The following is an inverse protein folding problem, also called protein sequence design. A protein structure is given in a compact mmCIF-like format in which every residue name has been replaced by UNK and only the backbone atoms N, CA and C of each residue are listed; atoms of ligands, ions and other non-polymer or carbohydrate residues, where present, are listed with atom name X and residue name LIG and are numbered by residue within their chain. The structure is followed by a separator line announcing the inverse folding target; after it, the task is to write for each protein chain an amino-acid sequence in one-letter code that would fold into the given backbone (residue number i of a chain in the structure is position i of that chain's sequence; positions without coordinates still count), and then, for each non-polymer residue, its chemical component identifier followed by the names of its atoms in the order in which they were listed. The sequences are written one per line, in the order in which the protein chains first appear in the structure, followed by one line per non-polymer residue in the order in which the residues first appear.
data_IF_308542736588
#
_entry.id   IF_308542736588
#
_cell.length_a   1.000
_cell.length_b   1.000
_cell.length_c   1.000
_cell.angle_alpha   90.00
_cell.angle_beta   90.00
_cell.angle_gamma   90.00
#
_symmetry.space_group_name_H-M   'P 1'
#
loop_
_entity.id
_entity.type
_entity.pdbx_description
1 polymer ?
#
# COMPACT_ATOMS: atom_id res chain seq x y z
N UNK A 1 -80.76 -28.82 -60.54
CA UNK A 1 -80.27 -27.58 -60.08
C UNK A 1 -79.52 -27.27 -59.11
N UNK A 2 -78.31 -27.37 -59.49
CA UNK A 2 -76.85 -27.79 -58.22
C UNK A 2 -76.18 -25.78 -58.10
N UNK A 3 -76.59 -25.89 -56.76
CA UNK A 3 -76.17 -24.47 -56.48
C UNK A 3 -74.53 -25.04 -55.63
N UNK A 4 -73.67 -24.78 -56.81
CA UNK A 4 -72.48 -25.17 -56.32
C UNK A 4 -72.19 -23.99 -55.62
N UNK A 5 -72.03 -23.68 -54.37
CA UNK A 5 -71.55 -22.58 -53.44
C UNK A 5 -69.55 -22.42 -54.04
N UNK A 6 -69.46 -21.32 -53.81
CA UNK A 6 -68.25 -20.79 -54.45
C UNK A 6 -67.38 -20.62 -53.09
N UNK A 7 -66.46 -21.65 -53.19
CA UNK A 7 -66.42 -21.50 -51.43
C UNK A 7 -64.70 -21.10 -51.70
N UNK A 8 -64.39 -20.51 -52.87
CA UNK A 8 -62.64 -20.51 -53.43
C UNK A 8 -62.60 -18.82 -52.44
N UNK A 9 -63.35 -17.72 -52.51
CA UNK A 9 -63.05 -16.97 -51.78
C UNK A 9 -63.07 -16.91 -50.39
N UNK A 10 -63.82 -17.62 -49.59
CA UNK A 10 -63.20 -18.10 -48.25
C UNK A 10 -62.40 -18.74 -47.75
N UNK A 11 -61.35 -19.56 -48.64
CA UNK A 11 -60.08 -20.17 -48.76
C UNK A 11 -59.20 -19.12 -48.50
N UNK A 12 -59.30 -17.96 -49.54
CA UNK A 12 -58.33 -17.21 -49.98
C UNK A 12 -58.08 -16.25 -48.36
N UNK A 13 -59.53 -15.85 -48.06
CA UNK A 13 -59.80 -15.14 -46.61
C UNK A 13 -58.85 -15.50 -45.31
N UNK A 14 -59.30 -16.68 -45.65
CA UNK A 14 -58.92 -17.60 -44.37
C UNK A 14 -57.17 -17.86 -44.84
N UNK A 15 -56.82 -18.27 -45.59
CA UNK A 15 -55.46 -18.53 -45.59
C UNK A 15 -54.86 -17.04 -45.59
N UNK A 16 -54.96 -15.73 -46.03
CA UNK A 16 -54.65 -14.64 -45.78
C UNK A 16 -54.72 -14.28 -43.86
N UNK A 17 -55.31 -14.79 -43.56
CA UNK A 17 -55.34 -14.35 -41.97
C UNK A 17 -54.46 -15.12 -40.91
N UNK A 18 -54.34 -16.62 -41.80
CA UNK A 18 -53.34 -17.60 -40.78
C UNK A 18 -51.74 -16.57 -41.09
N UNK A 19 -51.69 -16.45 -42.09
CA UNK A 19 -50.25 -16.13 -42.87
C UNK A 19 -49.87 -14.83 -42.02
N UNK A 20 -50.95 -13.70 -41.89
CA UNK A 20 -50.76 -12.37 -41.23
C UNK A 20 -50.69 -12.85 -39.51
N UNK A 21 -51.10 -13.64 -38.86
CA UNK A 21 -51.02 -14.42 -37.76
C UNK A 21 -49.63 -14.71 -37.73
N UNK A 22 -49.21 -15.54 -38.31
CA UNK A 22 -47.77 -16.59 -38.43
C UNK A 22 -46.68 -15.33 -38.72
N UNK A 23 -46.84 -14.38 -39.23
CA UNK A 23 -46.33 -12.97 -38.78
C UNK A 23 -45.94 -12.71 -38.16
N UNK A 24 -47.29 -11.72 -37.56
CA UNK A 24 -46.99 -11.08 -36.46
C UNK A 24 -46.53 -11.85 -35.04
N UNK A 25 -46.80 -13.57 -35.16
CA UNK A 25 -46.08 -14.19 -34.16
C UNK A 25 -44.78 -13.91 -34.27
N UNK A 26 -44.28 -14.45 -35.48
CA UNK A 26 -42.76 -14.50 -35.92
C UNK A 26 -42.11 -13.08 -35.53
N UNK A 27 -42.59 -12.18 -35.82
CA UNK A 27 -42.13 -10.55 -35.70
C UNK A 27 -41.93 -10.17 -34.25
N UNK A 28 -43.05 -10.55 -33.49
CA UNK A 28 -43.02 -10.53 -31.61
C UNK A 28 -41.86 -11.08 -31.60
N UNK A 29 -41.81 -12.85 -31.83
CA UNK A 29 -40.93 -13.32 -30.98
C UNK A 29 -39.41 -13.01 -31.58
N UNK A 30 -38.76 -12.34 -32.61
CA UNK A 30 -37.73 -11.65 -32.97
C UNK A 30 -37.49 -10.73 -32.28
N UNK A 31 -38.82 -9.33 -32.03
CA UNK A 31 -38.34 -8.49 -31.85
C UNK A 31 -37.98 -8.66 -30.00
N UNK A 32 -38.40 -9.90 -29.13
CA UNK A 32 -38.25 -9.85 -28.08
C UNK A 32 -36.74 -10.65 -27.88
N UNK A 33 -36.67 -11.19 -28.57
CA UNK A 33 -35.19 -11.73 -28.69
C UNK A 33 -34.33 -10.62 -29.08
N UNK A 34 -34.20 -9.92 -29.90
CA UNK A 34 -33.70 -8.14 -30.40
C UNK A 34 -33.51 -7.69 -28.77
N UNK A 35 -34.57 -7.22 -28.14
CA UNK A 35 -34.59 -6.69 -26.93
C UNK A 35 -33.75 -7.10 -26.22
N UNK A 36 -33.81 -8.47 -25.94
CA UNK A 36 -32.88 -8.82 -24.68
C UNK A 36 -31.58 -9.37 -25.21
N UNK A 37 -31.11 -9.17 -26.43
CA UNK A 37 -29.81 -9.17 -27.06
C UNK A 37 -28.97 -8.09 -26.72
N UNK A 38 -29.95 -6.63 -26.75
CA UNK A 38 -29.46 -5.57 -26.70
C UNK A 38 -29.52 -4.52 -25.58
N UNK A 39 -30.17 -5.57 -24.25
CA UNK A 39 -30.37 -5.51 -22.94
C UNK A 39 -28.92 -6.00 -22.47
N UNK A 40 -29.04 -7.39 -22.99
CA UNK A 40 -27.32 -7.98 -22.56
C UNK A 40 -25.69 -7.20 -22.85
N UNK A 41 -26.21 -6.66 -23.94
CA UNK A 41 -24.98 -6.01 -24.96
C UNK A 41 -24.84 -4.80 -23.84
N UNK A 42 -25.69 -3.88 -23.76
CA UNK A 42 -25.63 -2.78 -23.01
C UNK A 42 -25.30 -2.95 -21.56
N UNK A 43 -25.26 -4.25 -20.51
CA UNK A 43 -25.40 -4.30 -19.54
C UNK A 43 -24.06 -5.32 -19.40
N UNK A 44 -23.35 -5.42 -20.83
CA UNK A 44 -21.82 -5.89 -20.80
C UNK A 44 -20.86 -4.65 -20.86
N UNK A 45 -21.33 -3.51 -21.61
CA UNK A 45 -20.64 -2.18 -22.05
C UNK A 45 -20.87 -1.92 -20.87
N UNK A 46 -22.01 -1.76 -19.81
CA UNK A 46 -21.87 -0.80 -18.49
C UNK A 46 -20.73 -1.68 -17.88
N UNK A 47 -20.74 -2.94 -17.54
CA UNK A 47 -19.68 -4.01 -16.53
C UNK A 47 -18.34 -3.38 -17.46
N UNK A 48 -17.98 -3.03 -18.61
CA UNK A 48 -16.29 -3.31 -18.93
C UNK A 48 -16.20 -1.46 -18.43
N UNK A 49 -16.86 -0.41 -19.23
CA UNK A 49 -17.16 1.02 -18.41
C UNK A 49 -16.76 1.00 -16.83
N UNK A 50 -17.51 0.42 -16.12
CA UNK A 50 -17.45 0.35 -14.70
C UNK A 50 -16.17 -0.30 -14.40
N UNK A 51 -15.23 -1.38 -15.01
CA UNK A 51 -14.21 -1.96 -15.02
C UNK A 51 -12.97 -0.90 -15.31
N UNK A 52 -13.00 -0.51 -16.11
CA UNK A 52 -11.96 0.44 -17.08
C UNK A 52 -11.96 1.87 -16.13
N UNK A 53 -13.14 2.19 -15.39
CA UNK A 53 -13.59 3.35 -14.97
C UNK A 53 -13.02 2.96 -13.40
N UNK A 54 -12.72 2.50 -13.00
CA UNK A 54 -11.85 2.19 -11.71
C UNK A 54 -10.97 2.42 -11.29
N UNK A 55 -10.73 3.29 -10.51
CA UNK A 55 -9.09 3.90 -10.35
C UNK A 55 -8.84 4.07 -8.77
N UNK A 56 -8.87 3.23 -7.93
CA UNK A 56 -8.29 2.92 -6.49
C UNK A 56 -6.59 3.58 -6.19
N UNK A 57 -6.56 3.59 -5.45
CA UNK A 57 -4.99 4.24 -5.14
C UNK A 57 -4.56 3.66 -3.57
N UNK A 58 -3.80 2.92 -3.29
CA UNK A 58 -2.99 3.00 -1.64
C UNK A 58 -2.20 3.59 -1.95
N UNK A 59 -2.27 4.76 -0.47
CA UNK A 59 -1.85 5.72 -0.63
C UNK A 59 -0.28 5.57 0.59
N UNK A 60 -1.01 5.09 1.88
CA UNK A 60 -0.10 5.11 2.62
C UNK A 60 -0.05 3.77 3.38
N UNK A 61 0.91 3.46 4.51
CA UNK A 61 0.75 2.39 5.52
C UNK A 61 1.45 3.16 6.88
N UNK A 62 0.46 2.61 7.74
CA UNK A 62 1.10 3.39 9.15
C UNK A 62 1.15 1.79 10.00
N UNK A 63 2.36 1.81 10.66
CA UNK A 63 2.68 0.86 11.41
C UNK A 63 2.58 0.93 12.64
N UNK A 64 1.68 0.22 13.25
CA UNK A 64 1.49 0.36 15.04
C UNK A 64 2.50 -0.72 15.49
N UNK A 65 3.53 -0.80 16.47
CA UNK A 65 4.30 -1.55 16.42
C UNK A 65 3.78 -2.59 18.08
N UNK A 66 4.10 -3.78 18.00
CA UNK A 66 3.13 -4.11 18.95
C UNK A 66 3.46 -3.94 20.23
N UNK A 67 4.37 -4.32 20.33
CA UNK A 67 5.91 -4.20 21.50
C UNK A 67 6.98 -3.81 21.19
N UNK A 68 7.87 -3.14 21.82
CA UNK A 68 9.16 -2.30 21.47
C UNK A 68 10.45 -3.26 21.95
N UNK A 69 9.77 -4.70 22.05
CA UNK A 69 11.02 -5.84 22.08
C UNK A 69 10.94 -6.87 20.83
N UNK A 70 9.81 -6.53 19.97
CA UNK A 70 10.43 -7.29 19.03
C UNK A 70 9.78 -7.03 17.87
N UNK A 71 10.42 -6.80 16.67
CA UNK A 71 10.89 -5.86 15.58
C UNK A 71 9.98 -6.57 13.98
N UNK A 72 8.63 -6.96 14.41
CA UNK A 72 7.17 -7.12 14.31
C UNK A 72 6.27 -6.35 14.04
N UNK A 73 6.01 -6.22 12.94
CA UNK A 73 4.55 -4.95 12.83
C UNK A 73 3.60 -5.91 13.51
N UNK A 74 2.51 -4.73 14.30
CA UNK A 74 1.65 -5.54 15.37
C UNK A 74 0.72 -5.26 14.06
N UNK A 75 0.38 -4.02 14.04
CA UNK A 75 -1.16 -3.85 12.90
C UNK A 75 -0.35 -2.68 11.98
N UNK A 76 -1.38 -3.15 10.97
CA UNK A 76 -0.69 -2.62 9.86
C UNK A 76 -2.35 -1.66 9.43
N UNK A 77 -2.40 -0.07 8.65
CA UNK A 77 -3.52 0.60 8.49
C UNK A 77 -2.79 0.86 6.87
N UNK A 78 -4.13 1.02 6.02
CA UNK A 78 -3.82 0.71 4.79
C UNK A 78 -4.40 1.71 3.96
N UNK A 79 -4.01 2.57 4.10
CA UNK A 79 -5.32 4.03 3.27
C UNK A 79 -5.63 3.97 1.80
N UNK A 80 -6.74 3.54 1.63
CA UNK A 80 -7.51 3.24 0.33
C UNK A 80 -8.41 4.92 -0.06
N UNK A 81 -7.57 5.22 -1.11
CA UNK A 81 -8.26 6.28 -2.07
C UNK A 81 -9.21 5.58 -3.13
N UNK A 82 -10.38 6.46 -3.36
CA UNK A 82 -10.72 6.44 -4.68
C UNK A 82 -10.88 7.48 -5.43
N UNK A 83 -10.75 7.17 -6.67
CA UNK A 83 -10.37 8.51 -7.30
C UNK A 83 -11.38 9.07 -8.58
N UNK A 84 -12.10 7.88 -8.44
CA UNK A 84 -13.58 8.15 -9.49
C UNK A 84 -14.47 8.59 -8.43
N UNK A 85 -15.66 9.35 -9.57
CA UNK A 85 -16.94 9.68 -8.88
C UNK A 85 -18.24 8.35 -7.96
N UNK A 86 -18.02 7.38 -8.56
CA UNK A 86 -18.55 6.22 -7.97
C UNK A 86 -18.31 5.54 -6.97
N UNK A 87 -19.04 4.94 -6.18
CA UNK A 87 -18.28 3.98 -4.50
C UNK A 87 -17.53 3.17 -5.14
N UNK A 88 -16.85 2.41 -4.75
CA UNK A 88 -16.31 0.92 -4.76
C UNK A 88 -16.50 0.30 -3.63
N UNK A 89 -16.14 -1.34 -3.97
CA UNK A 89 -16.28 -2.80 -2.89
C UNK A 89 -15.01 -2.99 -3.05
N UNK A 90 -14.05 -3.05 -1.75
CA UNK A 90 -13.40 -4.19 -1.52
C UNK A 90 -14.23 -5.34 -1.66
N UNK A 91 -13.43 -6.35 -2.34
CA UNK A 91 -13.49 -8.11 -1.80
C UNK A 91 -12.69 -8.69 -1.05
N UNK A 92 -11.26 -8.00 -1.54
CA UNK A 92 -9.84 -8.88 -0.65
C UNK A 92 -8.70 -7.81 -0.97
N UNK A 93 -8.25 -8.16 0.26
CA UNK A 93 -6.73 -7.32 0.63
C UNK A 93 -5.74 -8.82 0.87
N UNK A 94 -4.83 -8.57 0.04
CA UNK A 94 -3.10 -9.46 0.00
C UNK A 94 -2.38 -8.52 0.31
N UNK A 95 -1.86 -9.20 1.38
CA UNK A 95 -0.14 -9.04 1.98
C UNK A 95 0.84 -10.02 1.78
N UNK A 96 1.65 -9.61 0.29
CA UNK A 96 2.41 -10.24 -0.37
C UNK A 96 1.98 -11.71 -0.30
N UNK A 97 2.02 -12.99 -0.29
CA UNK A 97 1.30 -13.93 -0.39
C UNK A 97 0.35 -14.39 0.44
N UNK A 98 0.01 -13.57 1.48
CA UNK A 98 -1.31 -14.28 2.47
C UNK A 98 -2.36 -13.22 2.30
N UNK A 99 -3.18 -13.76 1.65
CA UNK A 99 -4.70 -12.94 2.04
C UNK A 99 -5.25 -12.86 3.62
N UNK A 100 -6.08 -11.40 3.55
CA UNK A 100 -6.33 -10.76 4.52
C UNK A 100 -7.92 -11.77 4.64
N UNK A 101 -8.76 -12.40 5.88
CA UNK A 101 -9.73 -13.16 5.72
C UNK A 101 -10.81 -11.81 6.67
N UNK A 102 -10.03 -11.59 7.63
CA UNK A 102 -10.89 -10.18 8.02
C UNK A 102 -10.00 -9.18 8.60
N UNK A 103 -10.77 -7.67 8.44
CA UNK A 103 -10.06 -6.45 8.57
C UNK A 103 -11.30 -5.80 9.30
N UNK A 104 -10.94 -4.68 9.70
CA UNK A 104 -11.77 -4.01 10.41
C UNK A 104 -11.50 -2.16 9.53
N UNK A 105 -12.60 -1.41 9.52
CA UNK A 105 -12.01 -0.42 9.46
C UNK A 105 -12.14 1.11 9.42
N UNK A 106 -11.55 2.17 8.93
CA UNK A 106 -11.66 3.62 9.68
C UNK A 106 -12.14 4.02 8.40
N UNK A 107 -13.32 5.02 8.76
CA UNK A 107 -13.50 6.64 8.07
C UNK A 107 -12.61 7.35 7.77
N UNK A 108 -12.91 8.62 7.31
CA UNK A 108 -12.05 9.42 6.95
C UNK A 108 -11.49 10.66 8.12
N UNK A 109 -12.72 10.55 8.94
CA UNK A 109 -11.93 10.91 10.16
C UNK A 109 -11.08 10.38 11.23
N UNK A 110 -10.82 8.93 10.53
CA UNK A 110 -10.12 7.85 11.40
C UNK A 110 -10.65 7.22 12.65
N UNK A 111 -11.97 7.68 12.71
CA UNK A 111 -12.65 6.69 13.22
C UNK A 111 -13.68 5.30 12.85
N UNK A 112 -13.28 4.15 13.53
CA UNK A 112 -13.52 2.99 13.16
C UNK A 112 -15.27 3.11 12.83
N UNK A 113 -15.30 2.36 11.76
CA UNK A 113 -16.80 1.91 11.13
C UNK A 113 -17.54 0.90 12.29
N UNK A 114 -18.42 1.21 12.36
CA UNK A 114 -19.36 0.25 13.60
C UNK A 114 -20.68 0.07 13.17
N UNK A 115 -21.38 -1.09 13.66
CA UNK A 115 -22.55 -1.29 13.24
C UNK A 115 -22.97 -1.84 14.56
N UNK A 116 -24.39 -1.26 15.29
CA UNK A 116 -24.56 -1.69 16.59
C UNK A 116 -23.63 -1.36 17.61
N UNK A 117 -22.78 -0.61 17.27
CA UNK A 117 -22.01 -0.53 18.82
C UNK A 117 -20.18 -0.94 18.68
N UNK A 118 -20.50 -1.85 17.82
CA UNK A 118 -18.91 -3.04 17.50
C UNK A 118 -18.06 -2.48 16.62
N UNK A 119 -17.04 -2.54 16.29
CA UNK A 119 -16.18 -2.89 14.96
C UNK A 119 -16.97 -3.48 13.94
N UNK A 120 -17.14 -2.97 13.23
CA UNK A 120 -17.71 -3.27 11.86
C UNK A 120 -16.49 -4.43 10.93
N UNK A 121 -16.78 -5.68 10.88
CA UNK A 121 -15.38 -6.98 10.38
C UNK A 121 -16.20 -7.05 8.70
N UNK A 122 -15.11 -6.93 7.54
CA UNK A 122 -15.09 -6.56 6.43
C UNK A 122 -14.15 -7.51 6.29
N UNK A 123 -14.73 -8.67 5.21
CA UNK A 123 -14.45 -9.87 4.29
C UNK A 123 -15.43 -10.02 2.97
N UNK A 124 -14.64 -11.04 2.77
CA UNK A 124 -15.07 -11.32 1.20
C UNK A 124 -16.96 -11.06 1.26
N UNK A 125 -17.55 -11.87 2.19
CA UNK A 125 -19.21 -11.36 1.88
C UNK A 125 -19.47 -9.86 2.42
N UNK A 126 -18.94 -9.67 3.62
CA UNK A 126 -19.03 -8.16 4.30
C UNK A 126 -18.17 -7.14 3.57
N UNK A 127 -18.31 -6.68 2.11
CA UNK A 127 -17.41 -6.14 1.44
C UNK A 127 -17.14 -4.20 2.01
N UNK A 128 -15.95 -3.89 2.08
CA UNK A 128 -15.72 -2.53 2.23
C UNK A 128 -16.02 -1.69 1.31
N UNK A 129 -16.80 -0.74 1.64
CA UNK A 129 -17.11 0.70 0.41
C UNK A 129 -17.19 1.42 0.62
N UNK A 130 -15.56 2.26 -0.42
CA UNK A 130 -15.05 3.54 -0.36
C UNK A 130 -16.20 4.60 -1.53
N UNK A 131 -16.56 5.40 -0.62
CA UNK A 131 -17.23 6.29 -1.74
C UNK A 131 -16.78 6.82 -2.10
N UNK A 132 -17.02 7.31 -3.84
CA UNK A 132 -16.51 7.91 -4.62
C UNK A 132 -15.76 9.68 -4.38
N UNK A 133 -14.51 9.63 -4.95
CA UNK A 133 -13.60 10.93 -4.49
C UNK A 133 -13.03 10.61 -3.12
N UNK A 134 -13.42 10.06 -2.10
CA UNK A 134 -12.82 9.93 -0.74
C UNK A 134 -11.78 8.37 -0.34
N UNK A 135 -11.89 8.33 1.00
CA UNK A 135 -11.01 7.52 1.01
C UNK A 135 -11.42 6.57 2.35
N UNK A 136 -10.64 5.36 2.55
CA UNK A 136 -11.09 4.40 3.93
C UNK A 136 -9.97 4.19 4.42
N UNK A 137 -9.78 3.41 5.44
CA UNK A 137 -8.46 2.98 5.61
C UNK A 137 -8.78 1.31 6.69
N UNK A 138 -8.40 0.40 5.63
CA UNK A 138 -7.92 -0.67 6.14
C UNK A 138 -7.23 -0.89 7.25
N UNK A 139 -7.81 -1.52 8.56
CA UNK A 139 -6.94 -1.93 10.02
C UNK A 139 -7.10 -3.33 9.95
N UNK A 140 -5.56 -3.87 9.95
CA UNK A 140 -5.59 -4.98 9.47
C UNK A 140 -4.77 -5.52 11.04
N UNK A 141 -4.99 -6.68 11.76
CA UNK A 141 -4.13 -6.82 12.67
C UNK A 141 -3.06 -8.77 12.25
N UNK A 142 -1.97 -8.01 12.57
CA UNK A 142 -0.61 -9.41 11.79
C UNK A 142 -0.25 -9.81 12.53
N UNK A 143 -0.87 -9.86 13.85
CA UNK A 143 -0.60 -10.74 15.25
C UNK A 143 -1.44 -12.09 15.07
N UNK A 144 -2.31 -11.82 14.54
CA UNK A 144 -3.90 -13.44 14.88
C UNK A 144 -3.30 -13.88 13.72
N UNK A 145 -2.61 -15.06 13.42
CA UNK A 145 -2.29 -15.58 12.42
C UNK A 145 -3.98 -16.02 11.75
N UNK A 146 -5.13 -16.52 12.08
CA UNK A 146 -6.16 -16.49 11.91
C UNK A 146 -6.73 -15.34 11.31
N UNK A 147 -6.27 -14.09 10.86
CA UNK A 147 -6.39 -13.08 10.11
C UNK A 147 -6.09 -13.47 8.66
N UNK A 148 -5.57 -14.42 8.58
CA UNK A 148 -5.15 -14.83 7.18
C UNK A 148 -5.10 -16.10 6.84
N UNK A 149 -5.34 -16.38 5.33
CA UNK A 149 -4.99 -17.26 4.79
C UNK A 149 -3.95 -18.75 4.77
N UNK A 150 -2.45 -17.63 5.13
CA UNK A 150 -1.57 -18.32 5.03
C UNK A 150 -0.76 -17.57 5.99
N UNK A 151 0.35 -17.89 6.92
CA UNK A 151 0.91 -17.07 8.16
C UNK A 151 2.06 -16.38 7.48
N UNK A 152 1.61 -14.78 7.56
CA UNK A 152 2.27 -13.70 6.68
C UNK A 152 2.94 -13.17 7.90
N UNK A 153 4.84 -13.50 7.81
CA UNK A 153 5.16 -12.18 8.40
C UNK A 153 5.36 -10.95 7.69
N UNK A 154 5.39 -9.88 8.23
CA UNK A 154 5.63 -8.88 7.58
C UNK A 154 6.90 -7.87 8.16
N UNK A 155 8.36 -7.54 8.36
CA UNK A 155 9.02 -7.21 8.70
C UNK A 155 9.20 -5.28 8.11
N UNK A 156 9.44 -4.42 8.65
CA UNK A 156 9.51 -3.48 8.07
C UNK A 156 10.58 -3.06 7.37
N UNK A 157 12.06 -4.21 7.70
CA UNK A 157 12.61 -3.63 6.96
C UNK A 157 13.35 -4.38 5.41
N UNK A 158 11.90 -5.29 5.08
CA UNK A 158 11.97 -5.92 3.90
C UNK A 158 10.97 -5.30 3.14
N UNK A 159 11.13 -5.39 1.47
CA UNK A 159 10.22 -5.05 0.99
C UNK A 159 8.62 -5.73 0.89
N UNK A 160 7.80 -5.65 0.79
CA UNK A 160 6.31 -6.25 1.11
C UNK A 160 5.31 -5.74 -0.30
N UNK A 161 3.71 -5.86 -0.24
CA UNK A 161 3.11 -5.53 -1.19
C UNK A 161 2.16 -5.85 -0.87
N UNK A 162 1.33 -4.67 -1.25
CA UNK A 162 -0.09 -4.82 -0.76
C UNK A 162 -0.96 -5.16 -2.13
N UNK A 163 -1.87 -5.60 -2.31
CA UNK A 163 -2.51 -6.11 -3.45
C UNK A 163 -4.40 -5.97 -2.76
N UNK A 164 -5.10 -4.88 -3.60
CA UNK A 164 -6.59 -4.77 -3.47
C UNK A 164 -7.57 -5.58 -4.42
N UNK A 165 -8.28 -5.78 -4.17
CA UNK A 165 -9.63 -6.26 -4.86
C UNK A 165 -10.50 -5.69 -4.95
N UNK A 166 -11.11 -5.50 -6.24
CA UNK A 166 -12.82 -5.05 -5.84
C UNK A 166 -13.57 -5.82 -6.59
N UNK A 167 -15.02 -5.26 -6.21
CA UNK A 167 -16.21 -6.15 -6.78
C UNK A 167 -16.09 -6.30 -8.49
N UNK A 168 -15.29 -4.87 -8.93
CA UNK A 168 -15.03 -5.17 -10.35
C UNK A 168 -14.18 -6.51 -10.86
N UNK A 169 -13.06 -7.25 -10.35
CA UNK A 169 -12.29 -7.89 -10.21
C UNK A 169 -10.66 -6.98 -10.56
N UNK A 170 -11.13 -5.57 -10.75
CA UNK A 170 -9.62 -4.93 -11.01
C UNK A 170 -8.58 -5.46 -9.71
N UNK A 171 -7.52 -5.24 -9.57
CA UNK A 171 -6.57 -5.38 -9.07
C UNK A 171 -5.76 -4.11 -8.83
N UNK A 172 -5.49 -3.84 -7.49
CA UNK A 172 -4.76 -2.46 -7.39
C UNK A 172 -3.74 -2.75 -6.46
N UNK A 173 -2.19 -3.04 -6.93
CA UNK A 173 -1.01 -3.14 -6.25
C UNK A 173 -0.32 -2.04 -6.50
N UNK A 174 0.43 -2.22 -4.79
CA UNK A 174 1.64 -1.21 -4.54
C UNK A 174 2.78 -1.68 -3.72
N UNK A 175 4.05 -1.86 -4.05
CA UNK A 175 5.11 -2.23 -3.13
C UNK A 175 5.62 -1.24 -2.36
N UNK A 176 6.16 -1.16 -1.34
CA UNK A 176 6.95 -0.65 0.02
C UNK A 176 8.10 -1.38 -0.04
N UNK A 177 8.86 -0.79 -0.44
CA UNK A 177 10.47 -1.10 -0.21
C UNK A 177 11.12 0.06 0.76
N UNK A 178 12.05 -0.95 1.73
CA UNK A 178 12.61 -0.11 2.61
C UNK A 178 13.52 1.14 1.90
N UNK A 179 13.89 2.53 2.83
CA UNK A 179 14.53 3.09 2.21
C UNK A 179 16.35 2.65 2.12
N UNK A 180 17.10 3.38 0.85
CA UNK A 180 18.25 2.97 1.01
C UNK A 180 19.19 3.91 1.96
N UNK A 181 19.97 3.24 2.95
CA UNK A 181 21.04 3.71 4.01
C UNK A 181 22.36 4.12 2.91
N UNK A 182 22.50 5.47 2.82
CA UNK A 182 24.18 5.68 2.55
C UNK A 182 24.43 6.46 2.79
N UNK A 183 25.69 6.08 3.98
CA UNK A 183 26.70 7.32 5.18
C UNK A 183 27.92 7.11 4.53
N UNK A 184 28.00 8.49 4.62
CA UNK A 184 29.41 9.02 3.95
C UNK A 184 30.04 9.54 5.61
N UNK A 185 31.62 8.87 5.43
CA UNK A 185 32.37 9.75 6.69
C UNK A 185 33.39 11.21 6.08
N UNK A 186 33.37 11.61 6.86
CA UNK A 186 34.54 13.13 6.62
C UNK A 186 35.50 13.06 7.80
N UNK A 187 36.90 13.20 7.96
CA UNK A 187 37.24 14.05 8.78
C UNK A 187 37.81 15.15 8.68
N UNK A 188 37.52 16.63 10.28
CA UNK A 188 37.48 17.68 9.45
C UNK A 188 38.40 18.29 10.78
N UNK A 189 39.37 19.49 10.46
CA UNK A 189 39.87 19.53 11.54
C UNK A 189 39.59 21.42 11.78
N UNK A 190 39.16 21.52 13.49
CA UNK A 190 38.51 23.13 13.94
C UNK A 190 39.83 23.53 14.59
N UNK A 191 39.61 24.97 14.84
CA UNK A 191 40.97 26.03 15.36
C UNK A 191 40.05 26.27 16.43
N UNK A 192 40.34 25.58 17.31
CA UNK A 192 39.67 26.38 19.08
C UNK A 192 40.22 27.16 19.46
N UNK A 193 40.11 28.43 19.72
CA UNK A 193 40.57 29.14 20.65
C UNK A 193 40.13 29.19 21.99
N UNK A 194 41.08 29.27 23.12
CA UNK A 194 40.81 29.39 24.88
C UNK A 194 40.79 30.65 25.28
N UNK A 195 40.29 31.10 26.03
CA UNK A 195 39.80 31.84 27.13
C UNK A 195 41.24 32.83 27.02
N UNK A 196 42.42 32.21 27.47
CA UNK A 196 43.74 32.74 27.36
C UNK A 196 44.35 33.25 25.74
N UNK A 197 43.93 33.04 25.17
CA UNK A 197 44.13 33.08 23.26
C UNK A 197 44.72 31.87 23.36
N UNK A 198 45.16 30.80 24.01
CA UNK A 198 45.89 29.49 23.53
C UNK A 198 45.08 28.59 21.85
N UNK A 199 45.99 28.44 21.27
CA UNK A 199 45.04 27.87 20.00
C UNK A 199 45.49 26.14 20.06
N UNK A 200 44.28 25.68 20.15
CA UNK A 200 44.46 24.49 19.62
C UNK A 200 43.81 23.56 18.47
N UNK A 201 44.49 22.52 18.06
CA UNK A 201 43.82 22.21 16.65
C UNK A 201 42.89 20.99 17.61
N UNK A 202 41.58 20.59 16.88
CA UNK A 202 41.07 19.27 17.19
C UNK A 202 40.42 18.92 15.90
N UNK A 203 40.80 17.68 15.55
CA UNK A 203 39.75 16.88 14.55
C UNK A 203 38.90 15.75 14.94
N UNK A 204 37.75 15.96 14.12
CA UNK A 204 36.74 15.66 14.56
C UNK A 204 36.10 14.79 13.06
N UNK A 205 34.89 14.46 13.47
CA UNK A 205 34.34 13.25 12.33
C UNK A 205 33.29 13.61 12.05
N UNK A 206 32.59 14.25 10.73
CA UNK A 206 31.27 14.38 10.13
C UNK A 206 30.63 13.00 9.54
N UNK A 207 29.38 12.61 10.02
CA UNK A 207 28.78 11.45 9.68
C UNK A 207 27.76 12.53 8.73
N UNK A 208 27.68 11.94 7.66
CA UNK A 208 26.51 12.26 6.44
C UNK A 208 25.81 11.35 6.06
N UNK A 209 24.78 11.54 6.13
CA UNK A 209 23.58 10.49 5.07
C UNK A 209 23.09 11.14 3.96
N UNK A 210 23.36 12.49 3.77
CA UNK A 210 22.54 13.23 2.81
C UNK A 210 22.51 12.51 1.37
N UNK A 211 23.37 11.23 1.01
CA UNK A 211 23.10 10.72 -0.35
C UNK A 211 21.99 9.70 -0.04
N UNK A 212 21.54 9.37 1.05
CA UNK A 212 20.79 8.45 1.62
C UNK A 212 18.91 8.67 0.59
N UNK A 213 18.72 7.79 0.44
CA UNK A 213 17.10 8.37 -0.55
C UNK A 213 15.70 6.99 -0.37
N UNK A 214 14.90 7.09 -0.15
CA UNK A 214 13.46 6.38 -0.66
C UNK A 214 13.54 5.81 -2.32
N UNK A 215 13.52 4.56 -2.50
CA UNK A 215 13.41 4.44 -3.60
C UNK A 215 12.06 4.38 -4.32
N UNK A 216 11.04 4.35 -3.47
CA UNK A 216 9.63 4.53 -3.56
C UNK A 216 8.92 5.98 -4.08
N UNK A 217 8.23 6.27 -5.77
CA UNK A 217 7.82 7.51 -6.01
C UNK A 217 7.14 8.23 -5.11
N UNK A 218 7.60 9.36 -4.72
CA UNK A 218 7.10 10.30 -3.80
C UNK A 218 6.77 10.22 -2.27
N UNK A 219 7.52 9.29 -1.70
CA UNK A 219 8.15 8.72 -0.36
C UNK A 219 9.41 9.21 -0.18
N UNK A 220 9.51 9.58 1.03
CA UNK A 220 10.88 10.05 1.74
C UNK A 220 10.97 9.72 2.85
N UNK A 221 12.81 10.38 3.41
CA UNK A 221 13.22 9.79 4.72
C UNK A 221 12.89 10.66 5.41
N UNK A 222 11.87 10.44 6.82
CA UNK A 222 11.32 11.30 7.92
C UNK A 222 12.85 11.19 9.26
N UNK A 223 13.24 10.24 9.27
CA UNK A 223 14.09 10.40 10.09
C UNK A 223 15.96 9.59 9.94
N UNK A 224 16.92 9.97 10.75
CA UNK A 224 17.97 9.56 10.79
C UNK A 224 18.33 9.20 12.09
N UNK A 225 19.08 8.06 12.21
CA UNK A 225 19.37 7.76 13.67
C UNK A 225 20.82 7.44 13.22
N UNK A 226 21.51 7.45 14.25
CA UNK A 226 22.90 7.17 14.12
C UNK A 226 23.70 6.22 15.21
N UNK A 227 24.29 5.08 14.85
CA UNK A 227 25.04 4.66 16.15
C UNK A 227 26.56 4.20 16.04
N UNK A 228 27.35 4.49 17.01
CA UNK A 228 28.90 4.34 16.93
C UNK A 228 29.61 3.99 18.12
N UNK A 229 30.11 3.29 17.86
CA UNK A 229 31.06 2.22 18.82
C UNK A 229 32.75 2.23 18.73
N UNK A 230 33.02 2.88 19.65
CA UNK A 230 34.43 3.12 20.25
C UNK A 230 35.14 1.17 20.44
N UNK A 231 36.26 1.22 19.91
CA UNK A 231 37.51 0.36 20.52
C UNK A 231 37.20 -0.58 21.27
N UNK A 232 36.31 -1.70 20.72
CA UNK A 232 36.12 -3.19 21.11
C UNK A 232 34.36 -2.96 21.61
N UNK A 233 33.93 -2.53 20.57
CA UNK A 233 32.15 -2.83 20.58
C UNK A 233 31.73 -1.63 21.73
N UNK A 234 32.47 -0.77 22.48
CA UNK A 234 32.05 0.18 23.66
C UNK A 234 31.07 1.32 22.64
N UNK A 235 29.93 1.40 23.25
CA UNK A 235 28.68 1.98 22.40
C UNK A 235 28.69 3.54 22.86
N UNK A 236 28.82 4.15 22.37
CA UNK A 236 28.94 5.61 22.50
C UNK A 236 27.55 6.26 22.12
N UNK A 237 26.97 6.03 20.96
CA UNK A 237 25.34 6.75 20.55
C UNK A 237 25.04 5.10 20.34
N UNK A 238 23.75 4.85 20.84
CA UNK A 238 23.08 3.74 20.35
C UNK A 238 21.56 4.41 19.31
N UNK A 239 21.79 4.62 18.30
CA UNK A 239 20.76 5.12 17.59
C UNK A 239 20.12 6.51 17.90
N UNK A 240 20.75 7.25 19.10
CA UNK A 240 20.23 8.59 19.69
C UNK A 240 20.97 9.52 19.42
N UNK A 241 22.04 9.66 18.50
CA UNK A 241 22.69 10.49 17.43
C UNK A 241 21.71 10.98 16.65
N UNK A 242 21.13 11.74 16.48
CA UNK A 242 19.63 12.34 14.93
C UNK A 242 20.10 13.43 14.68
N UNK A 243 19.74 12.97 13.00
CA UNK A 243 19.80 14.20 12.00
C UNK A 243 20.58 13.80 10.75
N UNK A 244 20.45 14.38 9.75
CA UNK A 244 20.97 13.79 8.03
C UNK A 244 22.39 14.06 8.02
N UNK A 245 23.03 14.89 8.73
CA UNK A 245 24.20 15.18 8.68
C UNK A 245 24.86 15.59 10.30
N UNK A 246 25.58 14.92 10.83
CA UNK A 246 26.00 14.74 12.53
C UNK A 246 27.27 14.98 13.11
N UNK A 247 27.60 15.21 13.81
CA UNK A 247 29.12 16.05 14.39
C UNK A 247 28.73 15.07 15.96
N UNK A 248 29.51 13.68 15.66
CA UNK A 248 29.62 13.14 17.33
C UNK A 248 30.81 13.85 18.12
N UNK A 249 29.97 14.67 19.45
CA UNK A 249 30.92 15.00 20.19
C UNK A 249 31.61 14.41 21.46
N UNK A 250 30.75 13.13 21.63
CA UNK A 250 31.13 12.12 22.94
C UNK A 250 32.45 11.19 22.10
N UNK A 251 32.86 11.46 20.65
CA UNK A 251 33.86 9.94 20.45
C UNK A 251 35.29 11.09 20.59
N UNK A 252 35.97 10.79 21.19
CA UNK A 252 37.07 11.16 21.08
C UNK A 252 38.41 10.54 20.28
N UNK A 253 38.97 11.26 19.60
CA UNK A 253 39.77 10.74 18.41
C UNK A 253 41.34 10.58 18.56
N UNK A 254 41.02 10.81 20.06
CA UNK A 254 42.79 11.08 20.24
C UNK A 254 43.14 9.50 20.91
N UNK A 255 41.95 8.79 21.26
CA UNK A 255 42.08 7.15 22.30
C UNK A 255 41.51 6.30 21.05
N UNK A 256 40.40 6.78 20.47
CA UNK A 256 39.99 5.59 19.59
C UNK A 256 40.98 5.30 18.05
N UNK A 257 41.19 3.91 17.84
CA UNK A 257 41.54 3.06 17.20
C UNK A 257 40.72 2.61 15.86
N UNK A 258 39.65 1.58 16.51
CA UNK A 258 38.76 1.31 15.78
C UNK A 258 36.85 2.18 15.94
N UNK A 259 36.89 2.54 15.27
CA UNK A 259 35.28 3.52 15.27
C UNK A 259 34.68 2.78 14.38
N UNK A 260 32.96 1.82 14.73
CA UNK A 260 32.21 1.69 13.23
C UNK A 260 31.03 2.45 13.97
N UNK A 261 30.40 2.58 12.61
CA UNK A 261 29.27 3.28 12.46
C UNK A 261 28.41 2.12 11.95
N UNK A 262 27.42 2.93 12.43
CA UNK A 262 25.83 2.01 11.99
C UNK A 262 24.64 3.23 11.36
N UNK A 263 24.11 3.52 10.62
CA UNK A 263 23.04 4.25 10.44
C UNK A 263 21.48 3.65 9.88
N UNK A 264 20.47 3.98 10.70
CA UNK A 264 19.06 3.62 10.88
C UNK A 264 18.38 4.64 10.11
N UNK A 265 17.58 4.66 8.94
CA UNK A 265 16.92 5.23 8.60
C UNK A 265 15.33 4.92 8.52
N UNK A 266 14.49 5.54 8.71
CA UNK A 266 13.12 5.65 8.59
C UNK A 266 12.22 6.77 7.44
N UNK A 267 11.41 6.06 6.71
CA UNK A 267 10.85 6.79 5.54
C UNK A 267 9.13 7.48 6.33
N UNK A 268 8.62 7.96 5.56
CA UNK A 268 7.20 8.25 5.86
C UNK A 268 6.32 7.11 6.03
N UNK A 269 6.02 5.81 5.53
CA UNK A 269 5.40 4.54 5.09
C UNK A 269 5.60 4.35 6.50
N UNK A 270 6.65 4.01 7.34
CA UNK A 270 6.95 3.15 8.40
C UNK A 270 8.23 2.30 8.21
N UNK A 271 8.51 2.40 7.15
CA UNK A 271 9.94 1.47 6.50
C UNK A 271 10.87 1.88 7.30
N UNK A 272 11.73 0.48 7.59
CA UNK A 272 13.26 1.35 8.24
C UNK A 272 14.17 0.71 7.26
N UNK A 273 15.05 1.22 7.75
CA UNK A 273 16.67 0.61 7.01
C UNK A 273 17.80 0.57 7.75
N UNK A 274 18.69 -0.14 8.43
CA UNK A 274 19.93 -0.44 8.43
C UNK A 274 21.09 -0.43 7.34
N UNK A 275 22.01 0.28 7.95
CA UNK A 275 23.40 0.39 6.95
C UNK A 275 23.80 -1.14 7.05
N UNK A 276 24.35 -1.64 8.18
CA UNK A 276 24.29 -2.84 8.32
C UNK A 276 23.39 -4.22 7.90
N UNK A 277 22.36 -3.70 7.76
CA UNK A 277 21.36 -4.80 6.98
C UNK A 277 21.80 -4.75 5.75
N UNK A 278 22.01 -3.93 5.03
CA UNK A 278 22.25 -4.24 3.60
C UNK A 278 23.75 -4.03 2.76
N UNK A 279 24.43 -3.08 3.80
CA UNK A 279 25.99 -2.71 3.19
C UNK A 279 27.32 -3.66 4.34
N UNK A 280 26.48 -3.10 5.20
CA UNK A 280 27.45 -3.77 6.33
C UNK A 280 27.77 -2.55 7.49
N UNK A 281 28.96 -2.52 8.10
CA UNK A 281 28.94 -1.42 9.45
C UNK A 281 30.28 -0.57 8.21
N UNK A 282 30.09 0.42 8.63
CA UNK A 282 31.30 1.87 8.41
C UNK A 282 32.24 1.33 9.58
N UNK A 283 33.62 1.03 9.04
CA UNK A 283 34.57 0.78 10.23
C UNK A 283 35.70 1.67 9.69
N UNK A 284 36.34 2.47 10.31
CA UNK A 284 37.22 3.13 10.82
C UNK A 284 38.46 3.10 11.64
N UNK A 285 39.65 2.70 10.77
CA UNK A 285 40.86 2.48 11.90
C UNK A 285 41.98 3.71 11.63
N UNK A 286 41.23 4.00 12.92
CA UNK A 286 42.13 4.95 13.12
C UNK A 286 43.56 5.24 13.62
N UNK A 287 44.82 5.01 12.87
CA UNK A 287 46.09 5.34 13.58
C UNK A 287 46.60 6.39 14.49
N UNK A 288 46.60 6.26 15.53
CA UNK A 288 47.24 7.25 16.70
C UNK A 288 48.44 7.73 16.15
#
# INVERSE_FOLDING_TARGET
MSLYHDESGVAVIVGTLILILITITAASGLALIVSELQGDEMARKERIAAVEGENLRVVSIDHVQHIATRPRLGLINITIHNLDISPSRIIGIALNDGRVINFTAKDEAGIFITTGGANEIFNFTNRLSIPGGGARTAHINLTCPNNFTTGTKIANNETFVIEVMTSHINIFRRAFAPPVPLAEVRFETERIVAANGNVTLRDFLILDASRSFDPDHGDFITAYRWAVWNNTNELIYDYNLTGRMVRPMNLNLTTAQNIRIDLEIDDNTGMTSKLSQRSGNITILNRP
#
